data_IF_752342266560
#
_entry.id   IF_752342266560
#
_cell.length_a   1.000
_cell.length_b   1.000
_cell.length_c   1.000
_cell.angle_alpha   90.00
_cell.angle_beta   90.00
_cell.angle_gamma   90.00
#
_symmetry.space_group_name_H-M   'P 1'
#
loop_
_entity.id
_entity.type
_entity.pdbx_description
1 polymer ?
#
# COMPACT_ATOMS: atom_id res chain seq x y z
N UNK A 1 54.65 60.63 -16.77
CA UNK A 1 54.73 59.68 -15.62
C UNK A 1 53.57 59.31 -14.68
N UNK A 2 52.70 60.25 -14.79
CA UNK A 2 51.46 60.32 -13.74
C UNK A 2 50.35 59.67 -13.98
N UNK A 3 50.07 60.05 -14.64
CA UNK A 3 48.86 59.30 -15.98
C UNK A 3 48.90 57.73 -16.00
N UNK A 4 50.35 57.24 -16.27
CA UNK A 4 50.66 55.96 -16.32
C UNK A 4 50.02 55.16 -15.24
N UNK A 5 50.32 55.65 -13.69
CA UNK A 5 50.16 55.37 -12.41
C UNK A 5 48.74 55.43 -12.23
N UNK A 6 47.87 56.53 -13.03
CA UNK A 6 46.32 56.20 -12.37
C UNK A 6 45.88 55.15 -13.53
N UNK A 7 45.88 55.49 -14.72
CA UNK A 7 45.43 53.44 -16.02
C UNK A 7 46.07 52.40 -15.20
N UNK A 8 47.71 52.59 -13.98
CA UNK A 8 47.26 50.77 -13.79
C UNK A 8 46.53 51.11 -12.53
N UNK A 9 46.32 52.02 -11.47
CA UNK A 9 45.27 51.48 -10.89
C UNK A 9 43.82 51.04 -11.15
N UNK A 10 43.37 51.90 -12.00
CA UNK A 10 42.04 52.10 -12.67
C UNK A 10 41.61 50.26 -13.14
N UNK A 11 42.68 49.67 -13.56
CA UNK A 11 42.83 48.59 -14.28
C UNK A 11 43.44 47.23 -13.39
N UNK A 12 44.07 47.67 -12.23
CA UNK A 12 43.54 47.13 -11.19
C UNK A 12 42.57 47.00 -10.17
N UNK A 13 41.76 48.23 -9.94
CA UNK A 13 40.31 47.84 -9.76
C UNK A 13 39.46 47.54 -10.36
N UNK A 14 39.55 47.38 -11.67
CA UNK A 14 38.22 46.64 -12.30
C UNK A 14 38.62 45.28 -12.34
N UNK A 15 40.09 44.83 -12.38
CA UNK A 15 40.72 43.16 -11.78
C UNK A 15 39.86 42.82 -10.94
N UNK A 16 40.10 43.77 -9.60
CA UNK A 16 39.63 43.48 -8.43
C UNK A 16 37.61 42.99 -8.50
N UNK A 17 37.14 44.45 -9.03
CA UNK A 17 35.72 44.40 -9.01
C UNK A 17 35.09 43.06 -9.68
N UNK A 18 36.06 42.54 -11.07
CA UNK A 18 35.52 41.23 -11.78
C UNK A 18 35.92 40.11 -10.92
N UNK A 19 37.17 40.27 -10.07
CA UNK A 19 37.61 39.10 -9.12
C UNK A 19 36.03 38.75 -8.41
N UNK A 20 35.58 40.32 -7.27
CA UNK A 20 34.51 39.99 -6.18
C UNK A 20 33.41 39.49 -6.83
N UNK A 21 32.87 39.68 -8.27
CA UNK A 21 31.82 39.49 -8.77
C UNK A 21 31.75 38.60 -9.14
N UNK A 22 32.73 37.71 -9.61
CA UNK A 22 32.82 36.16 -10.12
C UNK A 22 32.72 35.38 -8.64
N UNK A 23 33.69 35.64 -7.19
CA UNK A 23 33.54 34.90 -5.99
C UNK A 23 31.95 35.38 -5.58
N UNK A 24 31.25 36.59 -5.61
CA UNK A 24 29.71 36.26 -5.43
C UNK A 24 28.73 35.43 -6.65
N UNK A 25 28.84 35.38 -7.40
CA UNK A 25 28.53 34.57 -8.80
C UNK A 25 28.53 32.99 -8.04
N UNK A 26 30.06 32.65 -8.07
CA UNK A 26 30.12 31.04 -7.59
C UNK A 26 29.52 31.07 -6.38
N UNK A 27 29.58 31.72 -5.18
CA UNK A 27 28.49 32.14 -3.99
C UNK A 27 27.36 31.79 -4.14
N UNK A 28 26.66 32.43 -5.18
CA UNK A 28 25.36 32.57 -5.74
C UNK A 28 24.62 31.42 -6.28
N UNK A 29 25.47 30.38 -6.69
CA UNK A 29 25.15 28.93 -7.43
C UNK A 29 25.47 28.46 -6.92
N UNK A 30 26.64 28.20 -5.99
CA UNK A 30 26.54 27.17 -4.93
C UNK A 30 25.32 27.10 -3.98
N UNK A 31 24.98 28.41 -3.42
CA UNK A 31 23.54 28.42 -2.83
C UNK A 31 22.47 27.78 -3.55
N UNK A 32 22.60 28.51 -4.63
CA UNK A 32 21.09 27.89 -5.45
C UNK A 32 21.33 25.89 -5.71
N UNK A 33 22.56 25.54 -6.02
CA UNK A 33 22.60 24.00 -5.99
C UNK A 33 22.77 23.40 -4.69
N UNK A 34 22.45 23.79 -3.59
CA UNK A 34 22.05 23.63 -2.45
C UNK A 34 20.31 23.33 -2.16
N UNK A 35 20.00 24.66 -2.82
CA UNK A 35 18.55 24.74 -2.55
C UNK A 35 17.83 24.17 -3.54
N UNK A 36 18.56 24.07 -4.51
CA UNK A 36 17.90 22.00 -5.07
C UNK A 36 18.27 21.13 -4.93
N UNK A 37 18.91 20.51 -4.90
CA UNK A 37 19.47 19.09 -3.78
C UNK A 37 17.90 19.05 -2.57
N UNK A 38 17.97 20.24 -1.34
CA UNK A 38 17.21 20.13 -0.69
C UNK A 38 15.47 20.59 -0.83
N UNK A 39 15.42 21.14 -2.60
CA UNK A 39 13.95 20.76 -2.61
C UNK A 39 13.84 19.48 -3.55
N UNK A 40 14.96 18.43 -3.92
CA UNK A 40 14.81 17.27 -4.71
C UNK A 40 14.53 16.33 -3.03
N UNK A 41 15.23 16.75 -2.06
CA UNK A 41 15.29 15.60 -0.94
C UNK A 41 13.78 15.72 -0.48
N UNK A 42 13.22 16.66 -0.32
CA UNK A 42 11.95 17.39 0.42
C UNK A 42 11.11 16.23 -0.42
N UNK A 43 10.84 16.93 -1.97
CA UNK A 43 10.12 16.03 -2.92
C UNK A 43 9.87 14.89 -2.55
N UNK A 44 11.28 13.83 -2.47
CA UNK A 44 11.62 12.59 -2.25
C UNK A 44 10.82 11.74 -0.56
N UNK A 45 11.05 12.92 0.22
CA UNK A 45 10.45 12.73 1.45
C UNK A 45 9.17 12.82 1.65
N UNK A 46 8.39 13.68 1.03
CA UNK A 46 6.75 13.57 0.88
C UNK A 46 6.56 12.65 -0.15
N UNK A 47 7.09 12.19 -0.96
CA UNK A 47 6.56 11.00 -2.17
C UNK A 47 6.75 9.31 -0.88
N UNK A 48 7.75 9.73 -0.22
CA UNK A 48 8.12 8.34 0.57
C UNK A 48 7.33 8.53 1.58
N UNK A 49 6.45 9.30 2.26
CA UNK A 49 5.84 9.57 3.72
C UNK A 49 4.36 8.83 2.80
N UNK A 50 3.86 9.43 1.46
CA UNK A 50 2.66 8.99 1.46
C UNK A 50 2.79 7.45 0.88
N UNK A 51 3.62 6.76 0.19
CA UNK A 51 3.97 5.52 0.04
C UNK A 51 3.68 5.09 1.09
N UNK A 52 4.49 5.27 2.36
CA UNK A 52 4.52 4.60 3.55
C UNK A 52 3.13 4.38 4.25
N UNK A 53 2.46 5.12 4.24
CA UNK A 53 1.05 5.52 4.35
C UNK A 53 0.15 4.60 3.74
N UNK A 54 0.02 4.80 2.43
CA UNK A 54 -0.50 3.43 1.57
C UNK A 54 0.12 2.04 1.86
N UNK A 55 1.11 2.01 2.17
CA UNK A 55 1.33 0.60 2.87
C UNK A 55 1.27 0.29 3.79
N UNK A 56 0.96 0.94 4.87
CA UNK A 56 0.52 0.80 6.33
C UNK A 56 -1.59 0.74 6.40
N UNK A 57 -2.11 1.15 5.22
CA UNK A 57 -3.36 1.53 5.16
C UNK A 57 -3.67 -0.02 4.37
N UNK A 58 -3.10 -0.66 3.34
CA UNK A 58 -3.05 -2.08 3.13
C UNK A 58 -2.74 -3.30 3.92
N UNK A 59 -1.49 -3.11 4.84
CA UNK A 59 -1.41 -3.39 6.03
C UNK A 59 -2.45 -3.70 6.57
N UNK A 60 -2.81 -3.10 7.11
CA UNK A 60 -4.50 -2.60 8.10
C UNK A 60 -5.17 -3.64 8.06
N UNK A 61 -5.63 -3.30 6.72
CA UNK A 61 -7.19 -3.93 5.68
C UNK A 61 -6.70 -5.48 5.94
N UNK A 62 -5.55 -5.99 5.06
CA UNK A 62 -4.87 -7.26 5.28
C UNK A 62 -4.91 -7.84 7.11
N UNK A 63 -4.56 -7.41 7.81
CA UNK A 63 -4.65 -7.16 9.22
C UNK A 63 -6.23 -7.68 10.00
N UNK A 64 -6.73 -6.77 9.56
CA UNK A 64 -8.35 -6.78 9.49
C UNK A 64 -9.39 -7.96 9.02
N UNK A 65 -8.96 -8.04 7.65
CA UNK A 65 -9.71 -9.16 7.30
C UNK A 65 -9.55 -10.65 7.64
N UNK A 66 -8.02 -10.83 8.27
CA UNK A 66 -7.31 -12.39 8.76
C UNK A 66 -8.25 -12.31 9.75
N UNK A 67 -7.83 -10.93 10.97
CA UNK A 67 -8.77 -11.20 12.30
C UNK A 67 -10.20 -11.56 12.09
N UNK A 68 -10.66 -10.76 11.25
CA UNK A 68 -12.50 -10.94 11.05
C UNK A 68 -12.48 -13.06 10.82
N UNK A 69 -11.37 -13.36 9.71
CA UNK A 69 -11.46 -14.82 9.60
C UNK A 69 -11.33 -15.96 10.60
N UNK A 70 -10.22 -15.59 11.50
CA UNK A 70 -9.89 -15.87 12.70
C UNK A 70 -10.80 -15.91 13.73
N UNK A 71 -11.28 -14.59 13.73
CA UNK A 71 -12.61 -14.42 14.50
C UNK A 71 -13.63 -15.53 14.34
N UNK A 72 -14.57 -15.70 13.24
CA UNK A 72 -15.14 -16.10 12.70
C UNK A 72 -15.05 -17.54 12.92
N UNK A 73 -13.60 -18.52 12.31
CA UNK A 73 -13.51 -19.29 12.45
C UNK A 73 -13.67 -19.99 14.09
N UNK A 74 -12.71 -19.24 15.18
CA UNK A 74 -12.84 -19.17 16.42
C UNK A 74 -14.11 -19.28 16.60
N UNK A 75 -15.01 -18.79 16.64
CA UNK A 75 -16.39 -18.54 16.88
C UNK A 75 -17.39 -20.41 16.24
N UNK A 76 -16.86 -20.12 15.02
CA UNK A 76 -17.58 -21.51 14.53
C UNK A 76 -16.99 -22.83 15.65
N UNK A 77 -15.80 -23.08 15.83
CA UNK A 77 -15.26 -23.94 16.72
C UNK A 77 -15.76 -23.80 18.23
N UNK A 78 -16.23 -22.94 18.89
CA UNK A 78 -16.41 -22.62 20.19
C UNK A 78 -18.05 -23.29 20.08
N UNK A 79 -18.56 -22.96 18.91
CA UNK A 79 -20.23 -23.39 18.50
C UNK A 79 -20.30 -24.81 18.28
N UNK A 80 -18.75 -25.45 17.72
CA UNK A 80 -18.70 -26.73 17.64
C UNK A 80 -18.83 -27.53 19.10
N UNK A 81 -17.68 -26.78 19.83
CA UNK A 81 -17.11 -27.92 21.02
C UNK A 81 -18.82 -27.35 22.27
N UNK A 82 -19.64 -26.63 22.30
CA UNK A 82 -20.85 -26.52 22.71
C UNK A 82 -21.47 -27.47 21.93
N UNK A 83 -21.90 -27.82 20.31
CA UNK A 83 -22.68 -28.65 20.38
C UNK A 83 -22.36 -30.49 20.82
N UNK A 84 -20.89 -30.62 20.65
CA UNK A 84 -20.33 -31.81 21.03
C UNK A 84 -20.33 -32.21 22.55
N UNK A 85 -20.64 -31.12 23.34
CA UNK A 85 -21.02 -30.48 25.26
C UNK A 85 -22.69 -31.53 25.03
N UNK A 86 -23.47 -30.78 24.22
CA UNK A 86 -24.74 -31.09 24.23
C UNK A 86 -25.14 -32.73 23.85
N UNK A 87 -23.93 -33.02 22.82
CA UNK A 87 -24.07 -34.59 22.22
C UNK A 87 -23.62 -35.60 23.86
N UNK A 88 -23.06 -35.19 24.65
CA UNK A 88 -23.01 -35.67 25.76
C UNK A 88 -23.81 -36.15 26.71
N UNK A 89 -25.29 -35.75 26.06
CA UNK A 89 -26.84 -35.61 27.06
C UNK A 89 -26.85 -34.98 28.31
N UNK A 90 -25.80 -33.87 28.63
CA UNK A 90 -25.87 -33.02 29.51
C UNK A 90 -26.41 -31.88 29.03
N UNK A 91 -27.54 -31.24 29.70
CA UNK A 91 -28.74 -30.08 29.59
C UNK A 91 -28.13 -28.91 29.54
N UNK A 92 -28.72 -27.87 28.71
CA UNK A 92 -28.74 -26.60 28.35
C UNK A 92 -28.13 -25.65 29.56
N UNK A 93 -28.85 -25.97 30.39
CA UNK A 93 -28.62 -24.97 31.74
C UNK A 93 -27.43 -25.50 32.23
N UNK A 94 -27.03 -26.75 32.34
CA UNK A 94 -25.65 -27.29 33.00
C UNK A 94 -24.60 -26.63 31.88
N UNK A 95 -24.73 -26.69 30.79
CA UNK A 95 -23.57 -26.05 29.85
C UNK A 95 -23.38 -25.07 29.63
N UNK A 96 -25.03 -24.21 29.83
CA UNK A 96 -24.44 -22.57 30.32
C UNK A 96 -23.55 -22.18 31.43
N UNK A 97 -23.93 -23.22 32.45
CA UNK A 97 -23.40 -22.93 33.92
C UNK A 97 -21.87 -23.33 33.99
N UNK A 98 -21.86 -24.16 33.33
CA UNK A 98 -20.46 -24.37 33.08
C UNK A 98 -19.32 -23.94 31.93
N UNK A 99 -19.81 -22.73 30.83
CA UNK A 99 -19.29 -21.98 30.45
C UNK A 99 -18.98 -20.36 31.25
N UNK A 100 -20.36 -20.27 31.54
CA UNK A 100 -20.61 -19.11 32.27
C UNK A 100 -21.47 -18.29 31.12
N UNK A 101 -22.12 -18.99 30.52
CA UNK A 101 -22.88 -18.10 29.41
C UNK A 101 -24.25 -17.95 29.10
N UNK A 102 -25.19 -17.15 28.83
CA UNK A 102 -26.70 -17.32 29.02
C UNK A 102 -27.13 -18.48 28.40
N UNK A 103 -28.35 -19.08 28.92
CA UNK A 103 -28.72 -20.27 28.21
C UNK A 103 -29.75 -20.01 26.42
N UNK A 104 -29.37 -18.67 26.55
CA UNK A 104 -29.45 -17.86 25.05
C UNK A 104 -28.56 -18.40 23.79
N UNK A 105 -27.34 -18.32 24.52
CA UNK A 105 -26.31 -18.65 23.61
C UNK A 105 -25.90 -19.41 23.49
N UNK A 106 -26.42 -20.95 24.81
CA UNK A 106 -25.96 -22.26 24.33
C UNK A 106 -27.04 -22.88 23.08
N UNK A 107 -26.71 -22.80 22.24
CA UNK A 107 -26.89 -23.09 20.80
C UNK A 107 -26.21 -24.42 19.86
N UNK A 108 -27.20 -25.27 19.43
CA UNK A 108 -26.26 -26.09 18.61
C UNK A 108 -26.32 -25.56 16.99
N UNK A 109 -25.24 -25.47 16.88
CA UNK A 109 -24.48 -24.79 15.88
C UNK A 109 -25.47 -25.42 14.60
N UNK A 110 -26.19 -24.73 13.95
CA UNK A 110 -26.78 -25.40 12.69
C UNK A 110 -25.62 -25.52 11.30
N UNK A 111 -25.06 -27.13 11.48
CA UNK A 111 -24.15 -27.96 10.73
C UNK A 111 -24.81 -27.29 9.08
N UNK A 112 -24.35 -26.33 8.63
CA UNK A 112 -24.09 -26.05 7.29
C UNK A 112 -23.76 -27.22 7.06
N UNK A 113 -23.72 -28.34 6.02
CA UNK A 113 -23.32 -29.21 4.89
C UNK A 113 -22.06 -28.60 4.83
N UNK A 114 -21.36 -28.77 5.22
CA UNK A 114 -19.34 -28.65 5.00
C UNK A 114 -19.29 -30.01 4.30
N UNK A 115 -19.67 -29.98 2.95
CA UNK A 115 -18.83 -30.79 1.66
C UNK A 115 -17.47 -30.86 1.63
N UNK A 116 -16.90 -32.02 2.38
CA UNK A 116 -15.75 -32.65 2.52
C UNK A 116 -15.30 -32.63 1.50
N UNK A 117 -14.62 -31.28 0.68
CA UNK A 117 -13.79 -31.59 -0.79
C UNK A 117 -12.15 -31.56 -0.06
N UNK A 118 -12.14 -32.45 0.49
CA UNK A 118 -10.69 -32.96 0.05
C UNK A 118 -10.03 -33.83 -0.73
N UNK A 119 -10.14 -33.09 -2.07
CA UNK A 119 -9.37 -34.07 -3.08
C UNK A 119 -8.79 -33.23 -3.65
N UNK A 120 -7.17 -33.68 -2.77
CA UNK A 120 -6.21 -33.55 -3.33
C UNK A 120 -6.01 -33.19 -5.02
N UNK A 121 -4.84 -32.99 -5.25
CA UNK A 121 -4.42 -32.52 -6.88
C UNK A 121 -3.62 -33.46 -7.68
N UNK A 122 -4.19 -34.30 -9.07
CA UNK A 122 -3.83 -34.79 -9.62
C UNK A 122 -4.35 -34.66 -11.00
N UNK A 123 -2.95 -34.69 -11.86
CA UNK A 123 -3.22 -34.55 -13.52
C UNK A 123 -4.02 -33.60 -14.15
N UNK A 124 -2.80 -32.44 -14.22
CA UNK A 124 -3.14 -32.30 -16.07
C UNK A 124 -3.20 -33.34 -17.18
N UNK A 125 -3.99 -32.80 -18.42
CA UNK A 125 -3.54 -33.10 -19.40
C UNK A 125 -4.01 -31.92 -20.11
N UNK A 126 -3.32 -31.55 -21.32
CA UNK A 126 -2.95 -31.01 -22.86
C UNK A 126 -4.00 -29.45 -22.96
N UNK A 127 -2.90 -28.96 -22.98
CA UNK A 127 -2.96 -28.08 -24.19
C UNK A 127 -3.89 -28.28 -25.72
N UNK A 128 -4.55 -27.44 -25.64
CA UNK A 128 -5.13 -27.28 -27.04
C UNK A 128 -5.36 -25.99 -27.99
N UNK A 129 -3.67 -26.01 -28.89
CA UNK A 129 -3.52 -24.54 -29.34
C UNK A 129 -4.28 -24.69 -30.67
N UNK A 130 -5.18 -24.42 -30.81
CA UNK A 130 -5.68 -23.67 -32.56
C UNK A 130 -7.27 -23.43 -32.05
N UNK A 131 -8.16 -22.63 -32.56
CA UNK A 131 -7.03 -21.90 -33.68
C UNK A 131 -7.69 -20.22 -33.45
N UNK A 132 -6.81 -19.58 -34.14
CA UNK A 132 -7.17 -18.12 -34.43
C UNK A 132 -7.71 -17.70 -35.82
N UNK A 133 -8.09 -16.17 -35.84
CA UNK A 133 -9.79 -15.51 -36.69
C UNK A 133 -10.80 -16.00 -35.68
N UNK A 134 -11.53 -14.60 -35.61
CA UNK A 134 -11.52 -13.62 -36.65
C UNK A 134 -11.60 -12.13 -35.86
N UNK A 135 -10.95 -11.15 -36.75
CA UNK A 135 -11.45 -9.43 -36.63
C UNK A 135 -12.58 -9.29 -37.15
N UNK A 136 -13.28 -8.83 -36.76
CA UNK A 136 -14.55 -8.02 -37.78
C UNK A 136 -14.72 -6.95 -36.40
N UNK A 137 -14.19 -6.02 -36.21
CA UNK A 137 -13.91 -4.15 -36.60
C UNK A 137 -15.48 -4.15 -36.94
N UNK A 138 -16.37 -3.32 -36.47
CA UNK A 138 -17.27 -1.84 -36.74
C UNK A 138 -16.98 -0.81 -35.57
N UNK A 139 -16.50 -0.05 -35.77
CA UNK A 139 -16.63 1.23 -35.64
C UNK A 139 -18.09 1.80 -35.67
N UNK A 140 -18.65 2.09 -34.35
CA UNK A 140 -19.90 3.06 -34.76
C UNK A 140 -19.61 4.37 -33.67
N UNK A 141 -19.12 5.49 -34.38
CA UNK A 141 -19.19 7.06 -33.63
C UNK A 141 -20.68 7.07 -33.45
N UNK A 142 -20.86 7.84 -32.56
CA UNK A 142 -22.40 8.80 -31.89
C UNK A 142 -21.86 10.45 -32.14
N UNK A 143 -21.94 11.24 -32.36
CA UNK A 143 -20.99 12.61 -32.22
C UNK A 143 -21.34 13.59 -31.46
N UNK A 144 -20.32 14.43 -30.77
CA UNK A 144 -20.85 15.53 -30.58
C UNK A 144 -21.55 16.23 -30.74
N UNK A 145 -22.85 17.00 -30.59
CA UNK A 145 -23.31 18.04 -30.88
C UNK A 145 -24.68 18.53 -29.95
N UNK A 146 -24.33 19.28 -29.23
CA UNK A 146 -25.15 20.18 -28.78
C UNK A 146 -25.15 21.41 -27.83
#
# INVERSE_FOLDING_TARGET
MAENRKSAKQTAARKAAREQAAQRAAEFRRRQEQLEELAVEYFVAVDAVAGIEAAAEERIAAIRAETEQQVEASRADAADIVGQMLDTKVTRDEVAERLGLPVREVKRPKRGTATSTAERPDELPAVDDSARADECDVDRGEDPAA
#
